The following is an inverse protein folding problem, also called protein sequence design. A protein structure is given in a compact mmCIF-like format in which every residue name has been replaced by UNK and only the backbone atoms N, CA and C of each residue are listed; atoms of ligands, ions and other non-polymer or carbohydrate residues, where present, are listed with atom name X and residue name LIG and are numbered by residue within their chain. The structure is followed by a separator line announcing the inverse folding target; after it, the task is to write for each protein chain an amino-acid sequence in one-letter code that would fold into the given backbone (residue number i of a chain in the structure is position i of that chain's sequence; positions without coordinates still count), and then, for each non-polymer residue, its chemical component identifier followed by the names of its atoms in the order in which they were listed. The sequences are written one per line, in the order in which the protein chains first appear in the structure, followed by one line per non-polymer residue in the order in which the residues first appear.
data_IF_575154672991
#
_entry.id   IF_575154672991
#
_cell.length_a   1.000
_cell.length_b   1.000
_cell.length_c   1.000
_cell.angle_alpha   90.00
_cell.angle_beta   90.00
_cell.angle_gamma   90.00
#
_symmetry.space_group_name_H-M   'P 1'
#
loop_
_entity.id
_entity.type
_entity.pdbx_description
1 polymer ?
#
# COMPACT_ATOMS: atom_id res chain seq x y z
N UNK A 1 -11.85 -7.13 -8.57
CA UNK A 1 -10.44 -7.30 -9.44
C UNK A 1 -10.29 -9.00 -10.00
N UNK A 2 -9.62 -8.79 -11.08
CA UNK A 2 -9.12 -9.84 -11.66
C UNK A 2 -7.42 -10.32 -10.90
N UNK A 3 -7.41 -11.57 -10.85
CA UNK A 3 -5.78 -12.17 -10.61
C UNK A 3 -5.48 -12.77 -12.05
N UNK A 4 -4.00 -12.66 -12.37
CA UNK A 4 -3.42 -12.87 -13.27
C UNK A 4 -1.75 -12.99 -13.29
N UNK A 5 -1.30 -14.06 -13.25
CA UNK A 5 0.09 -14.04 -13.29
C UNK A 5 0.92 -15.11 -14.48
N UNK A 6 0.28 -15.20 -15.30
CA UNK A 6 0.81 -15.76 -16.75
C UNK A 6 1.64 -14.58 -17.77
N UNK A 7 2.51 -14.60 -17.97
CA UNK A 7 3.03 -13.84 -18.92
C UNK A 7 1.78 -13.81 -20.29
N UNK A 8 2.11 -14.66 -20.56
CA UNK A 8 1.01 -14.57 -21.83
C UNK A 8 -0.14 -14.30 -21.80
N UNK A 9 -0.99 -13.82 -20.64
CA UNK A 9 -2.84 -13.92 -20.26
C UNK A 9 -1.77 -11.79 -19.77
N UNK A 10 -1.48 -11.64 -19.38
CA UNK A 10 -1.43 -10.36 -18.30
C UNK A 10 -1.87 -9.03 -19.07
N UNK A 11 -1.40 -9.29 -20.33
CA UNK A 11 -1.26 -7.98 -21.21
C UNK A 11 -2.69 -7.84 -21.45
N UNK A 12 -3.36 -8.60 -22.14
CA UNK A 12 -5.20 -9.15 -22.09
C UNK A 12 -5.21 -8.30 -21.00
N UNK A 13 -5.44 -9.10 -19.89
CA UNK A 13 -6.00 -8.85 -18.34
C UNK A 13 -5.90 -7.04 -18.11
N UNK A 14 -4.83 -6.93 -18.19
CA UNK A 14 -4.39 -5.47 -18.16
C UNK A 14 -4.87 -4.22 -18.91
N UNK A 15 -5.48 -4.85 -20.17
CA UNK A 15 -6.01 -3.99 -21.33
C UNK A 15 -7.42 -3.60 -20.96
N UNK A 16 -8.22 -4.56 -20.50
CA UNK A 16 -9.70 -4.66 -20.07
C UNK A 16 -9.59 -3.95 -18.45
N UNK A 17 -8.81 -3.40 -17.67
CA UNK A 17 -8.72 -2.89 -16.29
C UNK A 17 -8.64 -1.22 -16.17
N UNK A 18 -8.67 -0.77 -15.00
CA UNK A 18 -8.49 0.76 -15.01
C UNK A 18 -7.34 1.07 -14.20
N UNK A 19 -6.51 -0.26 -13.75
CA UNK A 19 -5.47 -0.14 -12.32
C UNK A 19 -4.70 -1.25 -12.28
N UNK A 20 -3.44 -1.40 -12.28
CA UNK A 20 -2.74 -2.47 -12.02
C UNK A 20 -1.95 -2.49 -10.43
N UNK A 21 -2.10 -3.51 -9.63
CA UNK A 21 -1.86 -3.69 -8.40
C UNK A 21 -0.86 -5.05 -8.56
N UNK A 22 1.08 -4.59 -8.65
CA UNK A 22 1.89 -5.42 -8.08
C UNK A 22 2.00 -5.79 -7.00
N UNK A 23 1.94 -6.99 -6.53
CA UNK A 23 2.00 -7.54 -5.36
C UNK A 23 3.51 -8.69 -5.32
N UNK A 24 4.79 -8.64 -4.55
CA UNK A 24 5.48 -9.51 -4.84
C UNK A 24 5.49 -10.64 -3.83
N UNK A 25 4.75 -10.50 -3.31
CA UNK A 25 4.33 -11.44 -2.14
C UNK A 25 4.49 -13.13 -1.98
N UNK A 26 4.39 -13.50 -3.77
CA UNK A 26 4.79 -14.73 -4.00
C UNK A 26 5.52 -14.58 -5.33
N UNK A 27 6.81 -15.07 -5.56
CA UNK A 27 8.31 -14.75 -6.49
C UNK A 27 8.14 -16.29 -7.04
N UNK A 28 8.31 -15.80 -8.43
CA UNK A 28 8.91 -17.33 -9.04
C UNK A 28 9.10 -16.54 -10.31
N UNK A 29 10.26 -17.45 -11.17
CA UNK A 29 10.87 -16.95 -12.33
C UNK A 29 9.60 -16.03 -13.51
N UNK A 30 8.83 -16.81 -13.71
CA UNK A 30 7.29 -16.57 -14.22
C UNK A 30 6.46 -15.54 -13.98
N UNK A 31 6.40 -15.08 -12.83
CA UNK A 31 5.55 -14.04 -11.99
C UNK A 31 5.92 -13.10 -11.98
N UNK A 32 7.57 -12.84 -12.02
CA UNK A 32 8.44 -11.46 -12.28
C UNK A 32 8.36 -11.78 -13.53
N UNK A 33 8.19 -12.44 -14.50
CA UNK A 33 8.22 -11.93 -16.40
C UNK A 33 6.77 -11.03 -16.24
N UNK A 34 5.73 -11.70 -15.74
CA UNK A 34 4.69 -11.23 -16.03
C UNK A 34 4.72 -9.80 -15.44
N UNK A 35 4.89 -9.44 -14.10
CA UNK A 35 4.87 -7.92 -13.41
C UNK A 35 5.58 -7.06 -14.78
N UNK A 36 6.54 -7.27 -15.27
CA UNK A 36 7.05 -6.36 -16.12
C UNK A 36 6.33 -6.20 -17.10
N UNK A 37 5.59 -7.18 -17.98
CA UNK A 37 4.80 -7.30 -18.55
C UNK A 37 4.09 -6.07 -18.86
N UNK A 38 2.90 -6.65 -17.71
CA UNK A 38 1.97 -6.12 -17.13
C UNK A 38 2.19 -4.44 -16.67
N UNK A 39 3.35 -4.41 -15.87
CA UNK A 39 3.36 -3.12 -15.66
C UNK A 39 3.67 -1.71 -16.92
N UNK A 40 4.35 -2.66 -17.63
CA UNK A 40 4.91 -1.76 -19.17
C UNK A 40 3.31 -1.91 -20.07
N UNK A 41 2.73 -2.71 -19.92
CA UNK A 41 1.23 -2.48 -20.83
C UNK A 41 0.37 -1.36 -19.56
N UNK A 42 0.43 -1.83 -18.97
CA UNK A 42 -0.19 -0.32 -17.57
C UNK A 42 0.47 0.92 -18.06
N UNK A 43 1.63 1.25 -18.08
CA UNK A 43 1.92 2.33 -18.24
C UNK A 43 1.61 3.15 -19.29
N UNK A 44 2.16 1.82 -20.96
CA UNK A 44 1.10 2.52 -22.10
C UNK A 44 0.15 2.47 -21.92
N UNK A 45 -0.87 2.60 -21.23
CA UNK A 45 -2.50 2.88 -21.29
C UNK A 45 -2.74 4.01 -20.34
N UNK A 46 -1.30 4.56 -20.00
CA UNK A 46 -1.97 5.71 -18.25
C UNK A 46 -2.50 5.17 -17.28
N UNK A 47 -2.39 4.07 -17.11
CA UNK A 47 -3.22 3.08 -15.79
C UNK A 47 -2.81 3.32 -14.36
N UNK A 48 -3.09 3.86 -13.59
CA UNK A 48 -2.47 3.62 -12.26
C UNK A 48 -1.94 2.01 -12.13
N UNK A 49 -0.70 2.31 -11.57
CA UNK A 49 0.08 0.94 -11.26
C UNK A 49 0.35 1.52 -9.64
N UNK A 50 0.25 0.01 -8.90
CA UNK A 50 0.99 0.35 -7.53
C UNK A 50 1.54 -0.45 -6.97
N UNK A 51 2.75 -0.40 -6.71
CA UNK A 51 3.24 -1.39 -5.65
C UNK A 51 3.22 -1.68 -4.65
N UNK A 52 3.42 -3.14 -4.42
CA UNK A 52 2.93 -3.64 -3.01
C UNK A 52 4.60 -4.38 -2.85
N UNK A 53 5.72 -4.13 -2.35
CA UNK A 53 6.67 -4.42 -2.08
C UNK A 53 6.63 -5.97 -0.94
N UNK A 54 5.72 -6.74 -0.90
CA UNK A 54 5.75 -7.68 0.53
C UNK A 54 7.55 -8.17 0.46
N UNK A 55 7.58 -7.89 2.06
CA UNK A 55 9.05 -8.63 2.54
C UNK A 55 10.44 -8.13 1.53
N UNK A 56 10.17 -7.42 0.88
CA UNK A 56 11.42 -6.20 0.57
C UNK A 56 12.13 -5.98 1.70
N UNK A 57 13.75 -6.57 1.56
CA UNK A 57 14.82 -6.31 2.50
C UNK A 57 14.76 -8.16 3.25
N UNK A 58 13.93 -9.06 3.31
CA UNK A 58 13.64 -9.80 3.48
C UNK A 58 14.36 -11.42 2.95
N UNK A 59 14.68 -10.61 1.38
CA UNK A 59 15.63 -11.83 0.81
C UNK A 59 16.24 -10.55 -0.41
N UNK A 60 17.43 -11.18 -0.92
CA UNK A 60 17.89 -10.80 -2.11
C UNK A 60 17.18 -10.64 -3.65
N UNK A 61 16.18 -11.90 -3.70
CA UNK A 61 15.08 -11.70 -4.91
C UNK A 61 14.15 -10.90 -4.56
N UNK A 62 13.32 -10.63 -3.77
CA UNK A 62 12.42 -9.74 -3.45
C UNK A 62 13.33 -8.32 -3.42
N UNK A 63 14.02 -7.98 -3.19
CA UNK A 63 14.51 -6.28 -2.83
C UNK A 63 15.05 -6.28 -4.37
N UNK A 64 15.60 -7.09 -4.93
CA UNK A 64 16.16 -6.71 -6.65
C UNK A 64 14.88 -6.36 -7.02
N UNK A 65 13.76 -7.32 -7.46
CA UNK A 65 12.88 -7.38 -8.04
C UNK A 65 11.76 -5.67 -7.56
N UNK A 66 11.68 -5.98 -6.55
CA UNK A 66 10.77 -4.51 -6.06
C UNK A 66 11.86 -3.41 -6.44
N UNK A 67 12.83 -3.13 -6.34
CA UNK A 67 13.47 -2.00 -6.90
C UNK A 67 13.98 -1.88 -8.60
N UNK A 68 13.67 -3.13 -9.15
CA UNK A 68 13.63 -3.04 -10.70
C UNK A 68 12.82 -2.75 -11.05
N UNK A 69 11.67 -3.27 -10.69
CA UNK A 69 10.24 -2.70 -10.68
C UNK A 69 10.05 -1.37 -10.59
N UNK A 70 10.35 -0.58 -9.79
CA UNK A 70 9.94 0.60 -9.00
C UNK A 70 11.12 1.50 -9.80
N UNK A 71 12.53 1.21 -10.64
CA UNK A 71 13.18 1.96 -11.22
C UNK A 71 12.88 1.77 -12.74
N UNK A 72 12.08 1.17 -13.20
CA UNK A 72 11.43 0.64 -14.92
C UNK A 72 10.60 1.00 -15.08
N UNK A 73 9.45 1.14 -13.80
CA UNK A 73 8.23 1.15 -14.30
C UNK A 73 7.73 2.25 -13.51
N UNK A 74 6.80 3.45 -14.03
CA UNK A 74 6.02 4.25 -13.17
C UNK A 74 4.79 4.30 -12.30
N UNK A 75 5.41 4.24 -11.22
CA UNK A 75 4.40 3.54 -10.08
C UNK A 75 3.65 4.75 -10.03
N UNK A 76 2.21 4.82 -9.77
CA UNK A 76 1.71 5.93 -8.96
C UNK A 76 1.39 6.22 -7.60
N UNK A 77 1.54 4.50 -7.11
CA UNK A 77 1.70 4.75 -5.25
C UNK A 77 2.34 3.35 -5.58
N UNK A 78 3.31 2.98 -4.24
CA UNK A 78 4.02 2.46 -3.39
C UNK A 78 3.33 2.16 -2.26
N UNK A 79 3.41 1.32 -1.85
CA UNK A 79 2.49 1.12 -0.70
C UNK A 79 3.13 -0.12 0.31
N UNK A 80 3.90 0.44 1.11
CA UNK A 80 4.59 -0.89 2.42
C UNK A 80 4.60 -0.84 3.46
N UNK A 81 4.99 -1.47 4.50
CA UNK A 81 5.32 -1.36 5.86
C UNK A 81 6.72 -0.33 5.91
N UNK A 82 7.27 0.03 7.37
CA UNK A 82 8.47 0.82 7.05
C UNK A 82 9.57 0.35 6.73
N UNK A 83 9.42 -0.79 7.52
CA UNK A 83 10.96 -1.46 6.90
C UNK A 83 10.82 -1.82 5.32
N UNK A 84 9.91 -2.35 4.42
CA UNK A 84 9.81 -2.37 3.40
C UNK A 84 10.21 -1.14 2.27
N UNK A 85 9.65 0.19 2.82
CA UNK A 85 9.56 1.39 2.15
C UNK A 85 11.58 1.83 2.48
N UNK A 86 11.72 1.64 3.29
CA UNK A 86 13.17 2.09 4.01
C UNK A 86 14.18 1.50 3.13
N UNK A 87 13.87 -0.19 2.62
CA UNK A 87 14.57 -0.78 1.82
C UNK A 87 14.47 -0.40 1.06
N UNK A 88 13.43 -0.13 -0.33
CA UNK A 88 13.36 0.47 -1.42
C UNK A 88 14.29 1.84 -1.52
N UNK A 89 13.74 2.54 -0.63
CA UNK A 89 14.95 4.45 -0.28
C UNK A 89 16.24 3.75 -0.74
N UNK A 90 16.66 2.76 0.46
CA UNK A 90 18.30 2.91 0.41
C UNK A 90 18.46 1.82 -1.27
N UNK A 91 18.03 1.09 -1.94
CA UNK A 91 18.26 -0.12 -2.91
C UNK A 91 17.83 1.02 -3.79
N UNK A 92 18.04 1.87 -3.88
CA UNK A 92 18.02 3.29 -5.07
C UNK A 92 18.89 3.71 -5.05
N UNK A 93 20.07 3.71 -4.63
CA UNK A 93 21.14 4.74 -4.48
C UNK A 93 21.70 5.66 -4.54
N UNK A 94 20.28 6.16 -3.79
CA UNK A 94 20.30 7.99 -4.01
C UNK A 94 20.11 8.26 -2.76
N UNK A 95 20.33 7.22 -1.51
CA UNK A 95 20.38 8.45 0.15
C UNK A 95 21.72 8.07 0.09
N UNK A 96 22.07 9.49 0.63
CA UNK A 96 23.12 10.41 1.22
C UNK A 96 22.24 10.81 2.44
N UNK A 97 22.62 10.32 3.65
CA UNK A 97 22.11 10.63 4.40
C UNK A 97 20.84 11.04 5.43
N UNK A 98 19.88 9.87 5.44
CA UNK A 98 19.42 8.98 6.27
C UNK A 98 19.86 8.14 7.30
N UNK A 99 20.47 8.23 8.36
CA UNK A 99 20.82 7.33 9.36
C UNK A 99 19.38 6.67 10.12
N UNK A 100 18.64 6.15 9.35
CA UNK A 100 17.19 5.95 10.51
C UNK A 100 17.30 4.56 10.41
N UNK A 101 17.53 3.98 11.79
CA UNK A 101 17.48 2.73 12.30
C UNK A 101 16.27 1.97 11.20
N UNK A 102 16.37 0.79 11.10
CA UNK A 102 15.48 0.54 9.99
C UNK A 102 14.37 -0.64 10.40
N UNK A 103 14.82 -0.50 12.05
CA UNK A 103 13.76 -0.98 13.25
C UNK A 103 12.44 -0.37 13.76
N UNK A 104 12.31 0.71 13.11
CA UNK A 104 12.08 1.50 14.08
C UNK A 104 10.39 1.54 13.46
N UNK A 105 9.37 1.62 14.25
CA UNK A 105 7.62 1.64 14.09
C UNK A 105 7.68 3.36 14.29
N UNK A 106 6.64 3.68 12.98
CA UNK A 106 6.44 4.88 12.97
C UNK A 106 5.72 4.99 14.72
N UNK A 107 5.60 6.31 15.41
CA UNK A 107 5.32 6.31 16.45
C UNK A 107 4.91 7.97 17.29
N UNK A 108 4.98 8.32 17.84
CA UNK A 108 4.44 9.47 18.40
C UNK A 108 5.49 10.75 18.52
N UNK A 109 6.94 9.74 19.05
CA UNK A 109 8.03 10.28 19.19
C UNK A 109 8.87 10.20 18.11
N UNK A 110 8.51 9.59 16.89
CA UNK A 110 9.31 9.55 15.98
C UNK A 110 8.92 9.91 14.75
N UNK A 111 7.37 11.05 14.75
CA UNK A 111 6.35 10.91 13.75
C UNK A 111 7.08 12.11 13.23
N UNK A 112 7.70 13.14 13.17
CA UNK A 112 7.86 14.10 12.26
C UNK A 112 9.42 13.81 11.54
N UNK A 113 10.47 12.85 11.64
CA UNK A 113 11.34 12.49 11.31
C UNK A 113 10.95 11.42 10.17
N UNK A 114 9.64 10.33 10.93
CA UNK A 114 8.83 9.75 9.96
C UNK A 114 8.22 10.57 8.53
N UNK A 115 7.40 11.13 9.01
CA UNK A 115 6.62 12.39 8.15
C UNK A 115 7.69 12.81 6.67
N UNK A 116 8.94 12.97 7.43
CA UNK A 116 9.96 14.08 7.02
C UNK A 116 10.71 13.19 6.02
N UNK A 117 10.58 11.36 6.42
CA UNK A 117 10.84 10.61 5.77
C UNK A 117 10.20 10.20 4.16
N UNK A 118 8.72 10.27 4.80
CA UNK A 118 7.84 9.57 3.64
C UNK A 118 7.99 10.58 2.37
N UNK A 119 7.78 11.74 3.29
CA UNK A 119 7.86 12.93 1.93
C UNK A 119 9.17 13.40 1.08
N UNK A 120 9.97 13.19 1.60
CA UNK A 120 11.28 12.74 0.97
C UNK A 120 11.18 11.53 -0.33
N UNK A 121 10.88 10.37 0.00
CA UNK A 121 11.22 9.34 -0.44
C UNK A 121 9.71 9.52 -1.87
N UNK A 122 9.19 10.10 -1.32
CA UNK A 122 7.74 10.14 -2.41
C UNK A 122 8.22 11.22 -3.50
N UNK A 123 8.75 11.94 -2.79
CA UNK A 123 9.66 13.22 -4.34
C UNK A 123 10.57 12.65 -4.69
N UNK A 124 11.16 11.63 -4.48
CA UNK A 124 12.48 11.01 -5.20
C UNK A 124 11.88 10.15 -6.18
N UNK A 125 11.16 9.87 -5.88
CA UNK A 125 10.40 7.91 -6.42
C UNK A 125 9.27 8.77 -7.58
N UNK A 126 9.06 9.90 -7.32
CA UNK A 126 8.23 10.43 -8.13
C UNK A 126 6.01 9.52 -7.73
N UNK A 127 6.19 9.06 -7.09
CA UNK A 127 4.80 8.27 -6.25
C UNK A 127 4.12 9.01 -4.90
N UNK A 128 3.09 8.92 -5.11
CA UNK A 128 2.38 8.93 -3.68
C UNK A 128 3.06 7.70 -2.83
N UNK A 129 3.72 7.49 -1.89
CA UNK A 129 4.75 6.62 -0.86
C UNK A 129 3.21 6.74 0.27
N UNK A 130 2.53 4.83 1.27
CA UNK A 130 1.99 4.92 1.96
C UNK A 130 2.48 3.95 2.69
N UNK A 131 3.13 4.61 3.95
CA UNK A 131 3.72 3.16 5.14
C UNK A 131 2.50 2.96 5.94
N UNK A 132 2.22 1.67 6.20
CA UNK A 132 1.46 1.10 7.13
C UNK A 132 1.84 0.39 8.38
N UNK A 133 1.20 1.05 9.43
CA UNK A 133 1.85 0.25 10.76
C UNK A 133 0.68 0.64 11.80
N UNK A 134 1.34 0.83 13.35
CA UNK A 134 0.83 1.43 14.47
C UNK A 134 0.42 2.98 13.89
N UNK A 135 1.03 3.95 13.50
CA UNK A 135 0.60 5.40 12.46
C UNK A 135 0.84 5.05 11.13
N UNK A 136 -0.46 5.47 10.62
CA UNK A 136 -0.27 5.37 8.72
C UNK A 136 0.26 6.40 8.43
N UNK A 137 1.49 6.63 7.52
CA UNK A 137 2.11 8.29 6.65
C UNK A 137 1.21 7.81 4.87
N UNK A 138 0.72 8.65 4.78
CA UNK A 138 0.18 8.87 3.31
C UNK A 138 0.77 9.92 2.63
N UNK A 139 1.61 10.25 1.48
CA UNK A 139 2.46 11.48 0.77
C UNK A 139 2.51 11.41 -0.50
N UNK A 140 2.44 12.63 -1.07
CA UNK A 140 2.88 12.77 -2.77
C UNK A 140 4.18 13.63 -2.16
N UNK A 141 5.01 14.08 -0.97
CA UNK A 141 6.21 14.62 -1.13
C UNK A 141 5.79 16.13 -0.33
N UNK A 142 4.27 16.59 -1.09
CA UNK A 142 4.13 18.22 -0.82
C UNK A 142 3.58 17.61 0.79
N UNK A 143 2.14 17.09 1.00
CA UNK A 143 1.69 16.82 1.82
C UNK A 143 1.60 15.67 2.45
N UNK A 144 1.32 15.26 4.03
CA UNK A 144 1.69 13.83 4.50
C UNK A 144 0.52 13.96 5.37
N UNK A 145 -0.75 13.02 4.86
CA UNK A 145 -1.51 12.28 6.03
C UNK A 145 -0.84 11.60 7.15
N UNK A 146 -1.49 11.74 7.89
CA UNK A 146 -1.13 10.75 9.42
C UNK A 146 -2.38 10.77 9.53
N UNK A 147 -2.37 9.15 9.63
CA UNK A 147 -3.57 8.18 9.91
C UNK A 147 -3.56 7.25 11.20
N UNK A 148 -4.74 7.09 12.14
CA UNK A 148 -4.62 6.29 13.13
C UNK A 148 -5.92 5.38 13.63
N UNK A 149 -6.40 5.32 12.64
CA UNK A 149 -7.76 4.17 12.09
C UNK A 149 -6.92 2.64 12.01
N UNK A 150 -7.34 2.13 12.86
CA UNK A 150 -6.79 0.55 13.16
C UNK A 150 -6.90 0.43 13.95
N UNK A 151 -5.97 -1.39 14.42
CA UNK A 151 -6.40 -1.93 15.48
C UNK A 151 -5.15 -2.88 15.49
N UNK A 152 -4.43 -2.80 16.63
CA UNK A 152 -3.21 -4.43 16.92
C UNK A 152 -3.41 -5.42 16.29
N UNK A 153 -4.90 -5.88 16.93
CA UNK A 153 -5.65 -7.30 16.29
C UNK A 153 -5.55 -7.60 14.74
N UNK A 154 -5.61 -6.65 13.75
CA UNK A 154 -5.58 -6.45 12.23
C UNK A 154 -4.23 -6.98 11.73
N UNK A 155 -3.22 -6.70 12.78
CA UNK A 155 -1.76 -7.73 12.33
C UNK A 155 -1.56 -9.00 12.70
N UNK A 156 -2.81 -9.67 13.35
CA UNK A 156 -2.48 -11.07 13.58
C UNK A 156 -3.27 -12.13 12.29
N UNK A 157 -4.01 -10.89 11.36
CA UNK A 157 -5.03 -11.39 10.17
C UNK A 157 -3.80 -11.82 9.10
N UNK A 158 -3.36 -12.24 8.41
CA UNK A 158 -2.63 -12.46 6.88
C UNK A 158 -3.20 -11.84 5.97
N UNK A 159 -2.69 -10.99 5.48
CA UNK A 159 -3.43 -10.50 3.77
C UNK A 159 -3.89 -9.04 4.04
N UNK A 160 -4.65 -8.40 5.03
CA UNK A 160 -5.10 -7.39 5.14
C UNK A 160 -4.23 -5.92 4.53
N UNK A 161 -2.96 -6.44 4.46
CA UNK A 161 -2.12 -5.69 4.12
C UNK A 161 -2.66 -5.65 2.43
N UNK A 162 -2.43 -6.81 1.79
CA UNK A 162 -2.50 -6.94 0.25
C UNK A 162 -4.06 -6.49 0.25
N UNK A 163 -5.04 -6.59 0.80
CA UNK A 163 -6.23 -5.79 0.40
C UNK A 163 -6.34 -4.73 0.58
N UNK A 164 -5.40 -3.90 1.13
CA UNK A 164 -5.38 -2.82 1.32
C UNK A 164 -5.11 -2.21 -0.17
N UNK A 165 -3.66 -2.82 -0.69
CA UNK A 165 -3.16 -2.48 -1.74
C UNK A 165 -4.58 -2.63 -2.99
N UNK A 166 -4.96 -3.57 -2.81
CA UNK A 166 -6.10 -4.02 -4.34
C UNK A 166 -7.36 -2.29 -3.76
N UNK A 167 -7.66 -2.43 -2.75
CA UNK A 167 -8.68 -1.11 -2.42
C UNK A 167 -8.18 0.16 -2.93
N UNK A 168 -6.65 0.41 -2.12
CA UNK A 168 -6.41 1.69 -2.60
C UNK A 168 -5.98 1.76 -4.06
N UNK A 169 -5.46 0.77 -4.87
CA UNK A 169 -5.79 1.06 -6.46
C UNK A 169 -7.25 1.26 -6.64
N UNK A 170 -7.79 0.28 -6.63
CA UNK A 170 -9.30 1.06 -6.91
C UNK A 170 -9.91 2.54 -6.17
N UNK A 171 -9.85 2.97 -5.01
CA UNK A 171 -9.76 4.50 -5.13
C UNK A 171 -9.18 5.21 -5.88
N UNK A 172 -8.20 5.25 -6.02
CA UNK A 172 -6.96 5.94 -6.83
C UNK A 172 -7.55 6.15 -8.43
N UNK A 173 -7.91 4.81 -8.83
CA UNK A 173 -8.48 4.77 -10.34
C UNK A 173 -10.02 5.47 -10.13
N UNK A 174 -10.84 5.34 -9.13
CA UNK A 174 -12.32 6.08 -9.04
C UNK A 174 -11.67 7.64 -8.95
N UNK A 175 -10.43 8.20 -8.38
CA UNK A 175 -10.54 9.34 -8.01
C UNK A 175 -9.10 10.08 -9.02
N UNK A 176 -9.42 10.18 -10.46
CA UNK A 176 -7.91 10.51 -10.67
C UNK A 176 -7.39 11.89 -10.62
N UNK A 177 -8.66 13.05 -10.28
CA UNK A 177 -8.49 14.60 -9.80
C UNK A 177 -7.13 14.49 -8.26
N UNK A 178 -7.75 13.75 -7.43
CA UNK A 178 -7.51 13.71 -6.09
C UNK A 178 -6.96 12.16 -5.47
N UNK A 179 -5.84 12.02 -6.56
CA UNK A 179 -4.70 10.83 -5.95
C UNK A 179 -4.57 10.46 -4.65
N UNK A 180 -3.68 11.40 -3.70
CA UNK A 180 -3.51 11.59 -2.93
C UNK A 180 -4.33 11.38 -1.40
N UNK A 181 -5.78 11.91 -2.14
CA UNK A 181 -7.13 11.60 -0.84
C UNK A 181 -7.19 10.33 -0.84
N UNK A 182 -7.60 10.37 -2.36
CA UNK A 182 -8.04 8.53 -2.53
C UNK A 182 -7.11 7.71 -1.51
N UNK A 183 -5.96 7.81 -1.53
CA UNK A 183 -4.68 7.02 -1.31
C UNK A 183 -5.00 6.84 0.38
N UNK A 184 -5.40 8.19 0.90
CA UNK A 184 -5.07 8.24 2.42
C UNK A 184 -6.36 7.72 3.05
N UNK A 185 -7.90 8.09 1.87
CA UNK A 185 -9.06 7.87 2.23
C UNK A 185 -9.15 5.92 2.43
N UNK A 186 -8.45 5.13 1.11
CA UNK A 186 -8.67 3.75 1.13
C UNK A 186 -7.81 3.34 2.34
N UNK A 187 -6.48 3.85 3.18
CA UNK A 187 -6.08 3.85 4.45
C UNK A 187 -6.56 3.69 5.59
N UNK A 188 -7.72 4.94 5.87
CA UNK A 188 -8.61 5.39 6.65
C UNK A 188 -9.77 4.17 6.65
N UNK A 189 -10.66 3.74 5.36
CA UNK A 189 -11.14 2.71 4.98
C UNK A 189 -10.76 1.74 5.92
N UNK A 190 -9.90 1.10 5.48
CA UNK A 190 -9.10 -0.15 6.19
C UNK A 190 -9.14 -0.60 7.74
N UNK A 191 -8.96 0.65 8.09
CA UNK A 191 -8.45 0.78 9.51
C UNK A 191 -9.78 1.11 10.39
N UNK A 192 -10.79 1.06 10.11
CA UNK A 192 -12.02 1.79 10.08
C UNK A 192 -13.02 0.47 10.10
N UNK A 193 -12.42 -0.59 9.34
CA UNK A 193 -13.38 -1.81 8.82
C UNK A 193 -12.53 -2.56 10.13
N UNK A 194 -11.51 -2.89 10.48
CA UNK A 194 -10.82 -3.01 11.20
C UNK A 194 -11.43 -2.61 12.68
N UNK A 195 -11.39 -1.54 13.44
CA UNK A 195 -12.33 -1.05 14.10
C UNK A 195 -13.85 -1.43 14.51
N UNK A 196 -14.74 -1.43 13.49
CA UNK A 196 -16.09 -1.60 13.00
C UNK A 196 -15.90 -3.52 13.20
N UNK A 197 -15.00 -3.96 12.78
CA UNK A 197 -14.84 -5.29 12.69
C UNK A 197 -14.38 -6.06 13.83
N UNK A 198 -13.72 -5.22 14.85
CA UNK A 198 -13.09 -5.64 16.34
C UNK A 198 -14.81 -5.51 17.29
N UNK A 199 -15.46 -4.23 17.28
CA UNK A 199 -16.52 -3.98 17.33
C UNK A 199 -17.84 -4.96 17.78
N UNK A 200 -17.43 -5.81 16.93
CA UNK A 200 -18.68 -7.13 16.66
C UNK A 200 -17.92 -8.82 16.64
N UNK A 201 -17.05 -8.17 17.04
CA UNK A 201 -16.57 -9.72 18.12
C UNK A 201 -16.77 -9.97 19.18
N UNK A 202 -17.09 -11.34 19.38
CA UNK A 202 -17.80 -12.37 20.27
C UNK A 202 -16.68 -13.07 20.86
N UNK A 203 -17.10 -13.69 22.01
CA UNK A 203 -16.38 -14.54 23.08
C UNK A 203 -16.13 -16.23 22.13
N UNK A 204 -15.07 -16.14 21.52
CA UNK A 204 -15.12 -18.11 20.97
C UNK A 204 -14.47 -17.18 19.38
N UNK A 205 -14.65 -16.20 18.96
CA UNK A 205 -14.26 -15.45 17.33
C UNK A 205 -13.09 -15.47 17.68
N UNK A 206 -12.49 -16.02 15.88
CA UNK A 206 -10.94 -15.83 15.50
C UNK A 206 -9.98 -15.17 14.63
N UNK A 207 -9.01 -15.18 14.11
CA UNK A 207 -8.69 -14.54 13.32
C UNK A 207 -9.69 -14.58 12.33
N UNK A 208 -10.23 -15.96 11.43
CA UNK A 208 -11.09 -15.99 10.75
C UNK A 208 -12.60 -15.25 10.30
N UNK A 209 -13.52 -15.17 11.68
CA UNK A 209 -14.28 -14.52 11.95
C UNK A 209 -14.09 -12.57 11.92
N UNK A 210 -13.19 -12.48 12.66
CA UNK A 210 -12.55 -11.21 12.63
C UNK A 210 -12.26 -10.43 11.11
N UNK A 211 -11.30 -11.39 9.85
CA UNK A 211 -11.35 -11.17 8.71
C UNK A 211 -12.81 -11.00 7.82
N UNK A 212 -13.28 -12.23 8.21
CA UNK A 212 -14.44 -11.95 7.34
C UNK A 212 -15.49 -10.51 8.02
N UNK A 213 -15.20 -9.81 9.15
CA UNK A 213 -15.73 -8.89 9.44
C UNK A 213 -15.67 -7.75 9.21
N UNK A 214 -14.04 -7.83 9.08
CA UNK A 214 -13.21 -6.83 8.05
C UNK A 214 -13.77 -6.31 6.85
N UNK A 215 -13.65 -7.80 5.88
CA UNK A 215 -14.32 -7.90 4.48
C UNK A 215 -15.66 -7.03 4.65
N UNK A 216 -17.23 -7.86 5.61
CA UNK A 216 -18.22 -7.21 5.68
C UNK A 216 -18.54 -5.48 5.83
N UNK A 217 -17.34 -5.12 6.89
CA UNK A 217 -17.47 -3.42 7.25
C UNK A 217 -17.03 -2.71 5.85
N UNK A 218 -16.48 -2.91 5.03
CA UNK A 218 -15.48 -2.53 4.04
C UNK A 218 -16.70 -2.94 2.73
N UNK A 219 -17.76 -3.99 3.03
CA UNK A 219 -18.57 -3.92 1.82
C UNK A 219 -20.06 -3.15 2.04
N UNK A 220 -20.01 -2.42 3.67
CA UNK A 220 -21.41 -1.93 4.48
C UNK A 220 -20.77 -0.54 3.88
N UNK A 221 -19.57 0.34 3.91
CA UNK A 221 -18.83 1.35 4.55
C UNK A 221 -19.47 2.16 3.45
N UNK A 222 -20.26 3.20 3.49
CA UNK A 222 -20.49 4.38 2.60
C UNK A 222 -19.20 5.62 2.78
N UNK A 223 -19.62 7.24 2.25
CA UNK A 223 -18.92 8.07 2.49
C UNK A 223 -19.26 8.65 3.66
N UNK A 224 -20.73 8.62 4.09
CA UNK A 224 -20.79 9.21 5.36
C UNK A 224 -20.08 8.48 7.00
N UNK A 225 -20.16 6.85 6.58
CA UNK A 225 -19.31 6.33 7.52
C UNK A 225 -17.95 6.78 8.07
N UNK A 226 -17.55 6.53 6.63
CA UNK A 226 -15.97 7.00 6.39
C UNK A 226 -15.92 8.67 7.28
N UNK A 227 -16.50 9.70 6.51
CA UNK A 227 -16.17 10.99 7.04
C UNK A 227 -16.46 10.75 8.61
N UNK A 228 -17.22 10.32 9.34
CA UNK A 228 -17.68 10.27 10.59
C UNK A 228 -16.52 9.42 11.30
N UNK A 229 -15.42 8.37 10.58
CA UNK A 229 -14.72 7.51 11.72
C UNK A 229 -13.34 8.07 11.13
N UNK A 230 -13.22 8.54 10.04
CA UNK A 230 -11.72 8.48 10.15
C UNK A 230 -11.04 9.58 11.16
N UNK A 231 -9.90 9.38 11.03
CA UNK A 231 -8.98 10.51 11.81
C UNK A 231 -7.53 10.52 11.50
N UNK A 232 -7.34 11.44 11.12
CA UNK A 232 -6.38 11.66 10.17
C UNK A 232 -6.00 13.35 10.44
N UNK A 233 -4.62 13.65 10.51
CA UNK A 233 -4.17 14.85 10.73
C UNK A 233 -3.25 15.42 9.19
N UNK A 234 -3.47 16.12 8.50
CA UNK A 234 -2.38 16.70 7.03
C UNK A 234 -1.62 17.54 7.79
N UNK A 235 -0.04 16.87 7.41
CA UNK A 235 1.33 18.01 7.42
C UNK A 235 2.02 17.99 6.22
#
# INVERSE_FOLDING_TARGET
PIMSDEPEDVEDITSICGGLNINIGTLNQRSIQAMFRAGEKAASLGHVLLLDPVGAGASALRTNTAVDLMEQLPFTVIRGNISEIKTLALGSGKTRGVDADVSDAVSDENLDSAVAFVKDFAQRSHAIVAVTGAIDLVSDGQRCFVIRNGRPEMGKITGTGCQLSGMMTAFVVANPDRRLEAAAAAVCAMGLAGEIGWSRMAQGDGNSTYRNRIIDAIYNMDGAALDKGAKYEVR
#
